data_IF_431945877990
#
_entry.id   IF_431945877990
#
_cell.length_a   1.000
_cell.length_b   1.000
_cell.length_c   1.000
_cell.angle_alpha   90.00
_cell.angle_beta   90.00
_cell.angle_gamma   90.00
#
_symmetry.space_group_name_H-M   'P 1'
#
loop_
_entity.id
_entity.type
_entity.pdbx_description
1 polymer ?
#
# COMPACT_ATOMS: atom_id res chain seq x y z
N UNK A 1 9.46 26.52 28.31
CA UNK A 1 7.70 25.72 27.85
C UNK A 1 7.64 25.30 26.53
N UNK A 2 6.46 24.75 26.44
CA UNK A 2 6.50 23.65 25.30
C UNK A 2 5.44 24.36 24.37
N UNK A 3 5.49 23.87 23.22
CA UNK A 3 4.60 24.19 22.21
C UNK A 3 3.24 23.19 21.78
N UNK A 4 2.84 21.93 22.57
CA UNK A 4 1.80 21.61 22.79
C UNK A 4 0.34 22.26 22.87
N UNK A 5 0.56 23.38 23.78
CA UNK A 5 -0.76 23.98 23.92
C UNK A 5 -0.88 24.94 22.69
N UNK A 6 0.01 25.26 22.22
CA UNK A 6 0.14 26.74 20.87
C UNK A 6 -1.30 26.56 20.56
N UNK A 7 -2.22 27.60 20.18
CA UNK A 7 -2.87 27.64 19.28
C UNK A 7 -2.87 26.98 17.88
N UNK A 8 -1.56 27.67 17.23
CA UNK A 8 -0.78 26.80 15.79
C UNK A 8 -0.45 25.80 16.00
N UNK A 9 -0.41 24.49 16.84
CA UNK A 9 0.01 23.33 17.26
C UNK A 9 -1.60 22.42 16.75
N UNK A 10 -2.37 22.91 17.80
CA UNK A 10 -3.62 22.89 17.97
C UNK A 10 -4.57 22.88 16.54
N UNK A 11 -4.75 23.93 15.84
CA UNK A 11 -5.32 24.13 14.68
C UNK A 11 -4.65 23.25 13.72
N UNK A 12 -3.22 22.83 13.30
CA UNK A 12 -2.90 21.78 12.73
C UNK A 12 -2.59 20.86 12.91
N UNK A 13 -2.80 20.14 14.14
CA UNK A 13 -1.81 18.60 14.54
C UNK A 13 -2.36 17.43 13.61
N UNK A 14 -3.95 17.47 13.58
CA UNK A 14 -4.42 16.57 12.76
C UNK A 14 -4.38 16.29 11.15
N UNK A 15 -3.75 17.67 10.58
CA UNK A 15 -3.16 18.03 9.30
C UNK A 15 -2.39 17.87 8.79
N UNK A 16 -1.06 18.74 9.96
CA UNK A 16 0.04 19.32 9.52
C UNK A 16 1.12 17.51 9.40
N UNK A 17 0.43 16.82 9.99
CA UNK A 17 1.68 15.25 10.20
C UNK A 17 1.22 14.43 9.49
N UNK A 18 1.73 13.32 9.01
CA UNK A 18 1.65 12.02 8.09
C UNK A 18 1.81 11.12 9.19
N UNK A 19 0.23 10.18 9.04
CA UNK A 19 0.34 9.03 9.90
C UNK A 19 0.41 8.34 9.17
N UNK A 20 1.85 7.19 9.96
CA UNK A 20 2.79 6.04 9.67
C UNK A 20 1.39 4.92 9.19
N UNK A 21 1.28 4.06 8.11
CA UNK A 21 0.21 2.88 8.41
C UNK A 21 1.34 1.86 8.56
N UNK A 22 2.65 1.79 8.43
CA UNK A 22 3.37 0.32 8.82
C UNK A 22 4.24 0.43 9.77
N UNK A 23 4.66 1.92 10.67
CA UNK A 23 5.44 1.99 11.29
C UNK A 23 4.79 2.11 12.93
N UNK A 24 5.20 1.32 13.91
CA UNK A 24 4.86 1.36 15.12
C UNK A 24 5.97 2.25 15.97
N UNK A 25 5.24 3.62 16.67
CA UNK A 25 6.00 4.64 17.02
C UNK A 25 5.54 4.38 18.83
N UNK A 26 5.06 3.34 19.30
CA UNK A 26 4.85 2.67 20.74
C UNK A 26 6.87 3.23 21.51
N UNK A 27 6.31 3.13 22.59
CA UNK A 27 7.96 3.02 23.15
C UNK A 27 7.97 1.72 23.58
N UNK A 28 9.06 1.05 24.23
CA UNK A 28 9.61 -0.19 23.98
C UNK A 28 8.54 -1.03 24.38
N UNK A 29 8.15 -0.83 26.41
CA UNK A 29 7.10 -1.54 27.39
C UNK A 29 5.83 -1.78 26.57
N UNK A 30 5.59 -0.63 25.55
CA UNK A 30 3.82 -0.39 24.95
C UNK A 30 4.23 -1.82 23.94
N UNK A 31 5.34 -1.91 22.95
CA UNK A 31 5.40 -2.57 21.77
C UNK A 31 5.41 -4.14 22.23
N UNK A 32 6.58 -4.78 23.59
CA UNK A 32 6.91 -5.42 24.53
C UNK A 32 5.49 -6.14 24.57
N UNK A 33 4.77 -6.17 25.22
CA UNK A 33 3.23 -5.80 26.04
C UNK A 33 2.41 -6.22 24.78
N UNK A 34 2.48 -5.82 23.49
CA UNK A 34 1.78 -5.95 22.17
C UNK A 34 2.40 -7.31 21.51
N UNK A 35 2.88 -7.93 22.13
CA UNK A 35 3.86 -9.43 21.51
C UNK A 35 5.03 -8.71 20.27
N UNK A 36 5.18 -7.54 20.64
CA UNK A 36 6.85 -7.11 20.36
C UNK A 36 6.80 -7.82 18.07
N UNK A 37 5.50 -7.27 17.90
CA UNK A 37 6.00 -7.65 16.71
C UNK A 37 6.75 -6.80 15.79
N UNK A 38 7.89 -7.54 14.70
CA UNK A 38 8.33 -6.54 14.00
C UNK A 38 8.00 -6.10 12.69
N UNK A 39 8.37 -4.91 11.93
CA UNK A 39 8.10 -4.39 11.15
C UNK A 39 7.61 -5.31 9.83
N UNK A 40 8.39 -6.52 9.45
CA UNK A 40 8.49 -7.44 8.38
C UNK A 40 7.08 -8.06 8.76
N UNK A 41 6.56 -8.47 9.87
CA UNK A 41 5.89 -9.08 9.72
C UNK A 41 4.06 -8.07 10.08
N UNK A 42 4.21 -6.86 10.32
CA UNK A 42 2.91 -6.52 10.21
C UNK A 42 3.07 -5.58 8.74
N UNK A 43 4.04 -5.11 7.92
CA UNK A 43 4.33 -5.36 6.21
C UNK A 43 3.32 -6.84 5.70
N UNK A 44 3.92 -7.67 6.20
CA UNK A 44 3.15 -8.88 5.65
C UNK A 44 1.91 -9.09 5.72
N UNK A 45 0.96 -9.11 6.84
CA UNK A 45 0.09 -8.37 7.20
C UNK A 45 -0.91 -8.10 6.06
N UNK A 46 -0.14 -6.25 6.21
CA UNK A 46 -0.91 -5.41 5.00
C UNK A 46 -0.61 -5.51 3.71
N UNK A 47 -0.23 -5.99 3.25
CA UNK A 47 0.25 -6.79 1.84
C UNK A 47 -0.93 -7.56 1.41
N UNK A 48 -0.89 -8.59 2.39
CA UNK A 48 -2.04 -9.60 2.36
C UNK A 48 -4.19 -9.12 2.25
N UNK A 49 -3.88 -8.01 3.38
CA UNK A 49 -5.13 -7.69 3.25
C UNK A 49 -5.24 -6.62 2.31
N UNK A 50 -4.47 -5.73 1.34
CA UNK A 50 -4.92 -5.18 0.30
C UNK A 50 -5.22 -6.10 -0.82
N UNK A 51 -4.66 -7.16 -1.03
CA UNK A 51 -5.34 -7.75 -2.13
C UNK A 51 -6.33 -9.06 -1.82
N UNK A 52 -6.18 -8.96 -0.56
CA UNK A 52 -7.66 -9.77 0.22
C UNK A 52 -8.64 -8.56 -0.43
N UNK A 53 -8.94 -7.24 -0.11
CA UNK A 53 -10.16 -6.35 0.04
C UNK A 53 -9.67 -5.85 -1.61
N UNK A 54 -8.80 -6.01 -2.28
CA UNK A 54 -8.58 -5.61 -3.97
C UNK A 54 -9.57 -5.56 -4.94
N UNK A 55 -10.47 -4.76 -5.30
CA UNK A 55 -11.58 -4.36 -6.41
C UNK A 55 -10.59 -4.04 -7.78
N UNK A 56 -10.76 -4.30 -8.58
CA UNK A 56 -10.06 -3.77 -10.40
C UNK A 56 -11.21 -2.86 -10.44
N UNK A 57 -10.73 -2.01 -10.80
CA UNK A 57 -11.31 -0.69 -11.56
C UNK A 57 -12.04 -0.72 -12.81
N UNK A 58 -13.14 -0.86 -12.62
CA UNK A 58 -13.89 -1.23 -14.06
C UNK A 58 -13.32 -0.78 -14.94
N UNK A 59 -12.79 -1.56 -16.25
CA UNK A 59 -12.82 -1.06 -17.83
C UNK A 59 -13.98 -1.77 -18.33
N UNK A 60 -13.85 -0.74 -19.66
CA UNK A 60 -15.49 -1.05 -20.54
C UNK A 60 -14.50 -2.42 -21.10
N UNK A 61 -15.76 -2.90 -21.42
CA UNK A 61 -15.52 -4.57 -22.10
C UNK A 61 -15.05 -4.21 -23.62
N UNK A 62 -15.32 -3.30 -24.67
CA UNK A 62 -14.60 -3.09 -25.73
C UNK A 62 -13.71 -3.18 -25.73
N UNK A 63 -12.66 -2.16 -24.88
CA UNK A 63 -11.10 -2.03 -24.70
C UNK A 63 -10.76 -3.17 -24.03
N UNK A 64 -11.84 -3.60 -23.25
CA UNK A 64 -10.99 -5.29 -22.75
C UNK A 64 -10.49 -6.50 -23.55
N UNK A 65 -11.74 -6.51 -24.66
CA UNK A 65 -11.40 -7.60 -25.92
C UNK A 65 -10.52 -7.06 -26.44
N UNK A 66 -10.52 -5.80 -27.01
CA UNK A 66 -9.20 -5.41 -28.14
C UNK A 66 -7.88 -5.92 -27.09
N UNK A 67 -7.47 -5.64 -26.13
CA UNK A 67 -6.39 -5.45 -25.29
C UNK A 67 -6.18 -7.03 -25.79
N UNK A 68 -6.91 -8.04 -25.45
CA UNK A 68 -7.02 -9.29 -24.84
C UNK A 68 -6.50 -9.67 -26.44
N UNK A 69 -7.16 -9.33 -27.26
CA UNK A 69 -7.14 -9.62 -28.55
C UNK A 69 -5.75 -9.68 -29.40
N UNK A 70 -5.25 -8.23 -28.70
CA UNK A 70 -4.13 -8.05 -29.44
C UNK A 70 -2.52 -8.53 -28.65
N UNK A 71 -2.88 -8.75 -27.33
CA UNK A 71 -1.58 -9.72 -26.49
C UNK A 71 -2.06 -11.50 -27.24
N UNK A 72 -2.75 -11.55 -27.70
CA UNK A 72 -3.07 -12.52 -28.26
C UNK A 72 -2.15 -12.84 -29.35
N UNK A 73 -2.90 -11.83 -30.28
CA UNK A 73 -2.23 -11.61 -31.70
C UNK A 73 -0.45 -11.87 -31.16
N UNK A 74 0.13 -10.92 -30.72
CA UNK A 74 1.64 -10.60 -30.09
C UNK A 74 2.43 -11.79 -29.59
N UNK A 75 1.62 -12.94 -29.06
CA UNK A 75 1.93 -14.51 -28.28
C UNK A 75 2.14 -14.82 -29.66
N UNK A 76 1.11 -15.06 -30.70
CA UNK A 76 1.27 -16.01 -31.77
C UNK A 76 2.59 -15.63 -32.91
N UNK A 77 2.84 -14.19 -32.95
CA UNK A 77 3.62 -13.57 -34.23
C UNK A 77 5.16 -13.62 -32.92
N UNK A 78 5.05 -14.87 -32.13
CA UNK A 78 6.47 -15.11 -31.73
C UNK A 78 7.29 -14.03 -30.56
N UNK A 79 6.22 -13.48 -29.70
CA UNK A 79 7.18 -12.53 -28.62
C UNK A 79 7.93 -11.83 -28.87
N UNK A 80 8.37 -11.19 -27.55
CA UNK A 80 9.80 -10.68 -27.86
C UNK A 80 11.21 -11.91 -27.86
N UNK A 81 11.95 -11.90 -28.43
CA UNK A 81 12.93 -12.74 -28.53
C UNK A 81 13.27 -12.68 -27.10
N UNK A 82 13.26 -14.31 -26.82
CA UNK A 82 13.83 -14.32 -25.25
C UNK A 82 15.47 -14.88 -25.77
N UNK A 83 16.44 -14.24 -25.01
CA UNK A 83 17.70 -14.27 -25.23
C UNK A 83 18.33 -15.53 -24.05
N UNK A 84 17.50 -17.02 -24.06
CA UNK A 84 17.73 -17.60 -23.01
C UNK A 84 17.80 -18.79 -23.53
#
# INVERSE_FOLDING_TARGET
GHFFGAAHTQERYETAFYSPFLSDWSNFESWEEAGAVQTPERANRIWKKILAEFEPPPIGAAIAEELNAFVARRKQEGGAPTDF
#
